data_IF_493633016264
#
_entry.id   IF_493633016264
#
_cell.length_a   1.000
_cell.length_b   1.000
_cell.length_c   1.000
_cell.angle_alpha   90.00
_cell.angle_beta   90.00
_cell.angle_gamma   90.00
#
_symmetry.space_group_name_H-M   'P 1'
#
loop_
_entity.id
_entity.type
_entity.pdbx_description
1 polymer ?
#
# COMPACT_ATOMS: atom_id res chain seq x y z
N UNK A 1 9.47 -14.40 15.84
CA UNK A 1 10.60 -15.81 16.04
C UNK A 1 10.10 -17.04 17.22
N UNK A 2 9.30 -16.73 17.46
CA UNK A 2 8.61 -17.77 18.34
C UNK A 2 7.79 -19.01 17.05
N UNK A 3 7.23 -18.74 15.85
CA UNK A 3 6.86 -20.18 15.26
C UNK A 3 7.97 -20.13 14.86
N UNK A 4 9.22 -20.35 14.72
CA UNK A 4 10.36 -20.82 14.23
C UNK A 4 11.00 -21.41 15.06
N UNK A 5 11.19 -20.83 16.60
CA UNK A 5 11.20 -21.76 17.49
C UNK A 5 10.74 -22.97 18.01
N UNK A 6 9.38 -22.89 17.86
CA UNK A 6 8.19 -23.76 18.20
C UNK A 6 8.38 -25.24 16.94
N UNK A 7 9.02 -24.46 15.97
CA UNK A 7 9.22 -25.77 14.62
C UNK A 7 10.85 -26.02 15.21
N UNK A 8 11.39 -25.85 15.91
CA UNK A 8 12.53 -26.35 16.46
C UNK A 8 14.17 -26.01 15.75
N UNK A 9 14.06 -24.73 15.18
CA UNK A 9 15.11 -24.28 15.10
C UNK A 9 15.95 -23.50 16.25
N UNK A 10 17.10 -23.49 16.07
CA UNK A 10 17.98 -23.05 17.20
C UNK A 10 18.18 -21.61 17.72
N UNK A 11 17.64 -20.96 18.69
CA UNK A 11 17.90 -19.55 18.28
C UNK A 11 19.00 -18.95 18.24
N UNK A 12 20.30 -19.75 17.99
CA UNK A 12 21.34 -19.37 18.09
C UNK A 12 21.95 -19.07 16.26
N UNK A 13 20.63 -19.64 15.74
CA UNK A 13 20.84 -19.48 14.21
C UNK A 13 19.93 -19.48 13.43
N UNK A 14 18.98 -18.29 14.50
CA UNK A 14 18.01 -16.97 13.89
C UNK A 14 18.98 -16.01 13.70
N UNK A 15 18.58 -14.91 13.22
CA UNK A 15 18.74 -13.71 12.79
C UNK A 15 17.55 -12.60 12.33
N UNK A 16 17.66 -11.90 13.55
CA UNK A 16 16.44 -11.08 12.91
C UNK A 16 16.58 -9.83 12.41
N UNK A 17 16.46 -9.47 10.71
CA UNK A 17 17.09 -8.42 9.94
C UNK A 17 16.16 -7.44 9.62
N UNK A 18 14.66 -7.85 10.15
CA UNK A 18 13.98 -7.39 9.74
C UNK A 18 13.69 -7.06 7.87
N UNK A 19 12.72 -6.42 7.46
CA UNK A 19 12.36 -6.36 6.05
C UNK A 19 12.61 -5.42 4.49
N UNK A 20 14.05 -5.91 4.03
CA UNK A 20 14.36 -4.82 2.86
C UNK A 20 13.67 -4.12 2.22
N UNK A 21 12.40 -4.70 1.81
CA UNK A 21 11.66 -3.70 0.85
C UNK A 21 11.52 -2.56 1.65
N UNK A 22 11.60 -2.29 2.85
CA UNK A 22 10.84 -1.23 3.35
C UNK A 22 12.84 -0.61 3.90
N UNK A 23 13.63 -0.55 3.84
CA UNK A 23 15.17 -0.11 3.56
C UNK A 23 14.66 1.50 3.11
N UNK A 24 14.47 1.60 2.09
CA UNK A 24 14.22 3.05 1.53
C UNK A 24 13.55 3.26 1.98
N UNK A 25 11.89 3.34 2.05
CA UNK A 25 10.95 4.15 2.67
C UNK A 25 11.37 5.00 3.93
N UNK A 26 12.25 3.91 4.93
CA UNK A 26 12.71 4.91 6.10
C UNK A 26 13.98 5.91 5.97
N UNK A 27 14.43 5.58 4.93
CA UNK A 27 15.49 6.79 4.91
C UNK A 27 14.49 7.35 4.47
N UNK A 28 13.85 7.78 3.04
CA UNK A 28 12.82 8.89 2.81
C UNK A 28 12.08 9.80 4.04
N UNK A 29 11.24 8.63 4.56
CA UNK A 29 10.61 9.35 6.02
C UNK A 29 11.74 10.05 6.71
N UNK A 30 12.84 9.61 6.88
CA UNK A 30 14.23 10.74 7.57
C UNK A 30 14.00 11.92 6.76
N UNK A 31 13.67 12.00 5.44
CA UNK A 31 14.33 12.99 4.54
C UNK A 31 12.94 13.76 4.14
N UNK A 32 11.32 13.75 4.78
CA UNK A 32 10.54 14.35 4.55
C UNK A 32 10.45 15.18 5.12
N UNK A 33 11.01 16.89 4.41
CA UNK A 33 10.38 18.28 5.15
C UNK A 33 8.93 18.21 4.71
N UNK A 34 8.31 18.87 5.49
CA UNK A 34 6.83 19.06 5.50
C UNK A 34 7.05 19.99 4.30
N UNK A 35 7.00 19.66 2.82
CA UNK A 35 6.29 20.50 1.88
C UNK A 35 5.24 20.82 1.42
N UNK A 36 4.93 21.95 1.62
CA UNK A 36 3.87 22.61 1.36
C UNK A 36 3.11 22.21 -0.14
N UNK A 37 2.38 20.82 -0.49
CA UNK A 37 1.65 20.62 -1.37
C UNK A 37 0.70 21.67 -1.74
N UNK A 38 0.51 21.64 -3.33
CA UNK A 38 -0.14 22.33 -3.89
C UNK A 38 -1.52 22.21 -3.42
N UNK A 39 -2.12 23.17 -2.79
CA UNK A 39 -3.75 22.98 -1.93
C UNK A 39 -5.01 22.89 -2.79
N UNK A 40 -4.95 23.10 -4.28
CA UNK A 40 -6.10 23.09 -4.74
C UNK A 40 -6.62 21.59 -5.22
N UNK A 41 -6.49 20.45 -5.38
CA UNK A 41 -7.31 19.65 -5.65
C UNK A 41 -6.61 18.27 -4.38
N UNK A 42 -7.28 17.45 -4.09
CA UNK A 42 -7.33 16.21 -3.38
C UNK A 42 -6.70 15.29 -4.94
N UNK A 43 -5.33 15.23 -4.63
CA UNK A 43 -4.72 13.80 -5.17
C UNK A 43 -4.98 11.97 -4.83
N UNK A 44 -6.06 11.16 -5.25
CA UNK A 44 -5.96 9.96 -4.58
C UNK A 44 -5.26 8.78 -5.75
N UNK A 45 -5.25 8.29 -5.21
CA UNK A 45 -4.25 6.80 -5.63
C UNK A 45 -4.92 5.81 -5.41
N UNK A 46 -5.51 5.31 -6.58
CA UNK A 46 -6.35 4.05 -6.27
C UNK A 46 -5.02 2.68 -6.59
N UNK A 47 -4.85 1.87 -5.79
CA UNK A 47 -3.87 0.47 -6.23
C UNK A 47 -4.57 -0.73 -6.33
N UNK A 48 -4.52 -0.98 -7.38
CA UNK A 48 -5.36 -2.78 -7.64
C UNK A 48 -4.12 -3.66 -7.18
N UNK A 49 -4.19 -4.61 -6.66
CA UNK A 49 -4.09 -5.83 -6.40
C UNK A 49 -3.84 -6.83 -6.87
N UNK A 50 -3.14 -7.93 -7.37
CA UNK A 50 -3.25 -8.81 -7.91
C UNK A 50 -3.30 -9.66 -6.41
N UNK A 51 -4.37 -10.41 -6.22
CA UNK A 51 -5.00 -11.05 -4.75
C UNK A 51 -5.06 -13.01 -5.66
N UNK A 52 -3.33 -13.26 -4.91
CA UNK A 52 -3.35 -14.47 -5.82
C UNK A 52 -4.13 -15.65 -5.07
N UNK A 53 -4.44 -16.51 -5.28
CA UNK A 53 -5.58 -17.55 -5.20
C UNK A 53 -7.39 -17.12 -5.31
N UNK A 54 -7.43 -16.08 -5.82
CA UNK A 54 -8.40 -14.84 -6.39
C UNK A 54 -8.63 -14.82 -7.77
N UNK A 55 -7.92 -16.04 -8.50
CA UNK A 55 -7.44 -15.98 -10.20
C UNK A 55 -9.07 -16.11 -10.89
N UNK A 56 -10.20 -16.43 -10.30
CA UNK A 56 -11.16 -16.89 -10.52
C UNK A 56 -12.12 -15.14 -11.59
N UNK A 57 -12.74 -15.60 -12.52
CA UNK A 57 -13.30 -14.13 -13.75
C UNK A 57 -14.24 -13.57 -12.89
N UNK A 58 -15.26 -13.92 -11.50
CA UNK A 58 -15.68 -12.80 -10.74
C UNK A 58 -14.87 -12.05 -9.73
N UNK A 59 -13.82 -12.37 -9.54
CA UNK A 59 -12.95 -11.53 -9.06
C UNK A 59 -12.39 -10.19 -10.03
N UNK A 60 -11.92 -10.60 -10.94
CA UNK A 60 -11.66 -9.54 -12.21
C UNK A 60 -13.19 -8.49 -12.54
N UNK A 61 -14.16 -9.38 -12.49
CA UNK A 61 -15.17 -8.04 -12.97
C UNK A 61 -15.47 -7.34 -11.80
N UNK A 62 -15.60 -8.02 -10.40
CA UNK A 62 -16.09 -7.22 -9.23
C UNK A 62 -14.87 -6.15 -9.17
N UNK A 63 -13.63 -6.51 -9.39
CA UNK A 63 -12.38 -5.22 -9.30
C UNK A 63 -12.70 -4.28 -10.87
N UNK A 64 -13.50 -4.51 -11.62
CA UNK A 64 -13.52 -4.26 -13.20
C UNK A 64 -15.01 -2.48 -12.47
N UNK A 65 -16.07 -3.87 -12.46
CA UNK A 65 -17.04 -2.69 -11.87
C UNK A 65 -16.46 -1.73 -10.72
N UNK A 66 -15.85 -2.22 -9.52
CA UNK A 66 -15.45 -1.15 -8.50
C UNK A 66 -14.65 0.17 -9.32
N UNK A 67 -13.35 -0.61 -10.44
CA UNK A 67 -12.82 0.40 -10.95
C UNK A 67 -13.81 1.95 -11.52
N UNK A 68 -14.59 1.49 -12.25
CA UNK A 68 -15.61 2.07 -12.93
C UNK A 68 -16.57 2.86 -12.32
N UNK A 69 -17.16 2.07 -11.36
CA UNK A 69 -17.56 3.14 -9.75
C UNK A 69 -16.96 3.97 -9.31
N UNK A 70 -15.88 3.94 -8.85
CA UNK A 70 -14.66 4.51 -8.60
C UNK A 70 -14.79 6.13 -9.47
N UNK A 71 -13.64 5.71 -10.56
CA UNK A 71 -14.34 6.95 -11.22
C UNK A 71 -15.93 7.53 -12.14
N UNK A 72 -16.71 6.95 -11.99
CA UNK A 72 -17.78 7.50 -12.11
C UNK A 72 -18.22 8.44 -11.24
N UNK A 73 -18.65 8.16 -9.61
CA UNK A 73 -18.70 8.58 -8.32
C UNK A 73 -17.55 10.25 -8.05
N UNK A 74 -15.82 9.71 -8.61
CA UNK A 74 -15.15 10.83 -8.69
C UNK A 74 -15.35 12.48 -9.47
N UNK A 75 -15.96 11.91 -11.06
CA UNK A 75 -16.39 12.61 -11.90
C UNK A 75 -17.73 13.19 -11.79
N UNK A 76 -18.82 12.33 -10.88
CA UNK A 76 -20.19 13.39 -10.45
C UNK A 76 -19.49 14.41 -9.38
N UNK A 77 -18.92 13.97 -8.29
CA UNK A 77 -18.34 14.49 -7.10
C UNK A 77 -17.93 16.17 -8.16
N UNK A 78 -16.63 15.67 -9.23
CA UNK A 78 -16.03 16.74 -9.66
C UNK A 78 -16.67 17.98 -10.82
N UNK A 79 -17.98 17.23 -10.78
CA UNK A 79 -18.81 18.10 -11.88
C UNK A 79 -19.68 19.02 -11.11
N UNK A 80 -20.20 18.50 -9.92
CA UNK A 80 -21.49 19.10 -8.72
C UNK A 80 -20.47 20.15 -7.51
N UNK A 81 -19.00 19.90 -7.78
CA UNK A 81 -18.30 20.62 -6.67
C UNK A 81 -17.95 22.27 -6.70
N UNK A 82 -18.60 23.18 -5.72
CA UNK A 82 -18.71 24.67 -5.36
C UNK A 82 -17.66 24.88 -4.65
N UNK A 83 -17.87 24.59 -3.42
CA UNK A 83 -16.62 24.85 -2.55
C UNK A 83 -15.62 23.63 -1.72
N UNK A 84 -15.65 22.69 -2.13
CA UNK A 84 -14.40 21.56 -2.00
C UNK A 84 -13.79 21.45 -2.83
N UNK A 85 -12.67 21.04 -2.76
CA UNK A 85 -11.16 20.68 -3.67
C UNK A 85 -11.84 19.32 -4.97
N UNK A 86 -11.53 19.54 -6.08
CA UNK A 86 -11.34 18.63 -6.88
C UNK A 86 -10.67 17.46 -6.42
N UNK A 87 -11.57 16.03 -6.83
CA UNK A 87 -10.41 15.01 -6.73
C UNK A 87 -9.77 14.86 -7.90
N UNK A 88 -8.45 14.71 -7.87
CA UNK A 88 -7.83 14.09 -8.75
C UNK A 88 -7.16 12.28 -9.05
N UNK A 89 -7.46 11.45 -9.52
CA UNK A 89 -7.73 10.06 -9.74
C UNK A 89 -5.99 9.46 -10.56
N UNK A 90 -5.59 8.79 -9.66
CA UNK A 90 -4.92 8.12 -10.54
C UNK A 90 -4.93 6.46 -10.19
N UNK A 91 -4.30 6.14 -11.15
CA UNK A 91 -4.57 4.02 -11.07
C UNK A 91 -2.82 3.92 -11.05
N UNK A 92 -2.52 3.19 -9.82
CA UNK A 92 -1.46 2.32 -10.23
C UNK A 92 -1.96 1.00 -10.23
N UNK A 93 -1.61 -0.30 -11.12
CA UNK A 93 -2.18 -1.35 -11.50
C UNK A 93 -0.93 -2.17 -10.98
N UNK A 94 -0.63 -3.47 -10.23
CA UNK A 94 0.19 -4.59 -10.24
C UNK A 94 1.30 -4.78 -11.43
N UNK A 95 2.47 -4.51 -10.87
CA UNK A 95 3.41 -5.11 -11.92
C UNK A 95 3.46 -6.50 -12.65
N UNK A 96 3.21 -7.12 -11.80
CA UNK A 96 2.95 -8.87 -12.41
C UNK A 96 1.30 -8.92 -12.39
N UNK A 97 0.67 -10.07 -13.41
CA UNK A 97 -0.57 -10.43 -13.34
C UNK A 97 -1.37 -9.35 -14.07
N UNK A 98 -0.82 -8.22 -14.34
CA UNK A 98 -2.42 -7.45 -14.73
C UNK A 98 -1.51 -6.53 -16.45
N UNK A 99 -2.42 -6.55 -17.11
CA UNK A 99 -2.05 -5.99 -18.38
C UNK A 99 -2.49 -4.14 -18.57
N UNK A 100 -1.51 -3.47 -18.81
CA UNK A 100 -1.12 -2.07 -19.10
C UNK A 100 -2.61 -1.28 -19.64
N UNK A 101 -2.56 -2.29 -21.32
CA UNK A 101 -3.14 -2.42 -22.42
C UNK A 101 -4.72 -2.48 -21.76
N UNK A 102 -5.27 -3.58 -21.00
CA UNK A 102 -6.58 -3.75 -20.41
C UNK A 102 -6.89 -2.81 -19.73
N UNK A 103 -6.29 -2.27 -18.99
CA UNK A 103 -6.85 -1.39 -18.21
C UNK A 103 -6.78 0.18 -18.61
N UNK A 104 -5.95 0.13 -19.34
CA UNK A 104 -6.13 1.66 -20.53
C UNK A 104 -7.92 1.84 -20.92
N UNK A 105 -8.01 0.54 -21.93
CA UNK A 105 -9.07 0.06 -22.37
C UNK A 105 -10.25 0.06 -21.90
N UNK A 106 -10.22 -0.08 -20.46
CA UNK A 106 -11.44 -0.24 -19.48
C UNK A 106 -11.25 1.24 -19.31
N UNK A 107 -10.21 1.94 -18.38
CA UNK A 107 -10.55 3.32 -18.44
C UNK A 107 -10.45 4.59 -18.88
N UNK A 108 -9.89 4.42 -20.00
CA UNK A 108 -10.49 5.84 -20.76
C UNK A 108 -11.18 6.16 -22.01
N UNK A 109 -11.93 4.73 -21.96
CA UNK A 109 -13.22 4.39 -22.47
C UNK A 109 -14.65 5.40 -21.87
N UNK A 110 -13.93 5.49 -19.98
CA UNK A 110 -14.76 6.71 -19.22
C UNK A 110 -13.94 8.07 -19.17
N UNK A 111 -12.96 8.08 -18.45
CA UNK A 111 -12.12 9.17 -18.45
C UNK A 111 -10.51 8.83 -18.64
N UNK A 112 -10.06 9.63 -20.25
CA UNK A 112 -9.10 8.86 -21.12
C UNK A 112 -7.64 10.54 -20.06
N UNK A 113 -8.49 11.34 -19.30
CA UNK A 113 -7.41 12.04 -18.42
C UNK A 113 -6.54 11.04 -17.61
N UNK A 114 -7.56 10.53 -16.88
CA UNK A 114 -6.55 9.31 -15.68
C UNK A 114 -5.88 8.86 -16.23
N UNK A 115 -4.51 9.42 -15.36
CA UNK A 115 -2.94 8.13 -15.14
C UNK A 115 -2.99 6.99 -14.88
N UNK A 116 -2.26 6.23 -15.86
CA UNK A 116 -2.26 4.32 -15.20
C UNK A 116 -0.97 4.34 -15.11
N UNK A 117 -0.45 4.03 -14.18
CA UNK A 117 1.43 3.53 -13.42
C UNK A 117 0.99 1.63 -13.40
N UNK A 118 2.02 1.31 -13.45
CA UNK A 118 2.42 -0.07 -13.96
C UNK A 118 3.63 -0.42 -13.15
N UNK A 119 4.84 -0.22 -13.55
CA UNK A 119 6.34 -0.26 -13.10
C UNK A 119 6.83 1.07 -12.21
N UNK A 120 6.29 2.07 -12.02
CA UNK A 120 6.64 3.38 -11.63
C UNK A 120 6.45 2.79 -9.91
N UNK A 121 8.15 3.71 -9.12
CA UNK A 121 8.16 3.46 -7.87
C UNK A 121 6.75 3.93 -7.11
N UNK A 122 6.45 2.88 -6.33
CA UNK A 122 5.62 3.61 -5.34
C UNK A 122 5.85 4.70 -4.06
N UNK A 123 6.71 5.10 -4.18
CA UNK A 123 7.53 5.83 -3.21
C UNK A 123 7.61 7.01 -3.96
N UNK A 124 7.84 7.26 -5.05
CA UNK A 124 7.39 8.74 -5.81
C UNK A 124 5.95 8.75 -6.09
N UNK A 125 5.27 8.10 -6.07
CA UNK A 125 3.82 8.23 -6.48
C UNK A 125 3.55 8.41 -5.22
N UNK A 126 3.62 7.85 -3.68
CA UNK A 126 3.02 8.75 -2.57
C UNK A 126 3.33 10.04 -2.11
N UNK A 127 5.00 10.15 -2.78
CA UNK A 127 4.98 12.13 -2.40
C UNK A 127 4.26 12.80 -2.91
N UNK A 128 3.78 12.59 -4.21
CA UNK A 128 2.80 13.56 -4.98
C UNK A 128 1.18 13.01 -4.25
N UNK A 129 0.82 11.61 -3.91
CA UNK A 129 -0.55 11.19 -3.41
C UNK A 129 -0.89 11.99 -1.83
N UNK A 130 -1.97 12.26 -1.59
CA UNK A 130 -3.22 12.63 -0.96
C UNK A 130 -3.33 11.81 -0.07
N UNK A 131 -4.47 11.21 -1.14
CA UNK A 131 -4.78 9.56 0.28
C UNK A 131 -4.56 8.45 -0.89
N UNK A 132 -4.63 7.68 -0.21
CA UNK A 132 -4.20 6.25 -1.04
C UNK A 132 -5.48 5.33 -0.87
N UNK A 133 -6.19 4.61 -2.06
CA UNK A 133 -6.81 3.88 -1.61
C UNK A 133 -6.66 2.23 -2.68
N UNK A 134 -7.22 1.36 -1.85
CA UNK A 134 -6.73 -0.51 -2.25
C UNK A 134 -7.83 -0.97 -1.96
N UNK A 135 -7.83 -2.33 -2.67
CA UNK A 135 -9.31 -3.27 -2.16
C UNK A 135 -8.65 -4.29 -1.26
N UNK A 136 -7.44 -4.15 -0.51
CA UNK A 136 -6.80 -4.60 0.26
C UNK A 136 -5.70 -4.08 0.32
N UNK A 137 -4.78 -4.34 1.91
CA UNK A 137 -3.71 -4.27 2.57
C UNK A 137 -2.99 -5.24 1.50
N UNK A 138 -1.35 -4.44 1.73
CA UNK A 138 -0.75 -4.81 0.31
C UNK A 138 0.82 -3.56 0.65
N UNK A 139 2.01 -4.31 0.31
CA UNK A 139 3.35 -3.57 0.18
C UNK A 139 2.70 -2.05 0.08
N UNK A 140 2.09 -1.75 -1.15
CA UNK A 140 1.90 -0.27 -1.30
C UNK A 140 0.94 0.70 -0.16
N UNK A 141 0.32 0.16 0.48
CA UNK A 141 -0.46 0.48 1.46
C UNK A 141 0.46 0.71 2.75
N UNK A 142 1.14 -0.48 3.21
CA UNK A 142 2.15 -0.52 4.01
C UNK A 142 2.96 0.89 3.83
N UNK A 143 3.65 1.24 2.90
CA UNK A 143 4.35 2.12 2.29
C UNK A 143 3.52 3.70 3.12
N UNK A 144 2.40 3.17 2.06
CA UNK A 144 1.58 4.88 2.69
C UNK A 144 1.33 4.96 4.12
N UNK A 145 1.28 3.62 5.37
CA UNK A 145 0.90 3.87 6.44
C UNK A 145 2.15 4.66 6.85
N UNK A 146 3.10 4.32 6.34
CA UNK A 146 4.78 4.30 7.22
C UNK A 146 5.20 5.67 6.76
N UNK A 147 4.65 6.33 5.92
CA UNK A 147 4.71 7.68 5.29
C UNK A 147 3.40 8.71 6.07
N UNK A 148 3.22 8.25 6.72
CA UNK A 148 1.28 8.74 7.21
C UNK A 148 0.60 9.52 6.24
N UNK A 149 0.07 8.65 5.68
CA UNK A 149 -0.89 8.73 4.38
C UNK A 149 -2.23 8.45 4.76
N UNK A 150 -2.71 9.56 4.87
CA UNK A 150 -4.46 8.83 4.62
C UNK A 150 -4.78 7.50 3.85
N UNK A 151 -5.17 6.85 4.30
CA UNK A 151 -5.43 5.49 3.51
C UNK A 151 -7.08 4.68 3.42
N UNK A 152 -7.40 4.15 2.58
CA UNK A 152 -8.51 3.75 2.31
C UNK A 152 -8.75 2.33 1.49
N UNK A 153 -9.55 1.58 2.48
CA UNK A 153 -9.69 -0.10 1.81
C UNK A 153 -11.34 -0.63 1.56
N UNK A 154 -11.38 -0.18 0.07
CA UNK A 154 -12.31 -0.58 -0.38
C UNK A 154 -12.77 -2.04 -0.48
N UNK A 155 -13.36 -2.48 0.77
CA UNK A 155 -13.96 -3.76 0.83
C UNK A 155 -14.72 -4.14 -0.13
N UNK A 156 -14.81 -3.99 -1.28
CA UNK A 156 -15.70 -4.68 -3.07
C UNK A 156 -15.46 -6.31 -2.71
N UNK A 157 -14.56 -6.97 -2.06
CA UNK A 157 -14.27 -7.87 -2.04
C UNK A 157 -14.96 -9.09 -1.31
N UNK A 158 -15.04 -8.05 0.07
CA UNK A 158 -15.10 -9.52 1.07
C UNK A 158 -14.28 -10.29 1.72
N UNK A 159 -13.19 -9.64 2.14
CA UNK A 159 -12.39 -10.41 2.37
C UNK A 159 -12.05 -10.43 3.79
N UNK A 160 -12.18 -11.90 4.04
CA UNK A 160 -12.51 -12.56 5.44
C UNK A 160 -11.57 -11.78 6.61
N UNK A 161 -10.20 -11.39 6.23
CA UNK A 161 -9.23 -10.37 7.51
C UNK A 161 -8.24 -9.32 6.26
N UNK A 162 -8.28 -8.33 6.88
CA UNK A 162 -7.14 -7.44 6.52
C UNK A 162 -6.91 -7.17 7.41
N UNK A 163 -4.80 -6.93 7.48
CA UNK A 163 -4.71 -6.45 9.20
C UNK A 163 -4.55 -5.14 9.34
N UNK A 164 -4.60 -3.83 8.02
CA UNK A 164 -4.83 -2.71 8.75
C UNK A 164 -6.15 -2.47 9.00
N UNK A 165 -7.15 -3.28 8.74
CA UNK A 165 -8.52 -2.72 9.36
C UNK A 165 -8.97 -3.39 10.63
N UNK A 166 -8.13 -4.68 10.90
CA UNK A 166 -8.12 -4.88 11.89
C UNK A 166 -7.62 -4.30 13.58
N UNK A 167 -6.64 -3.92 12.93
CA UNK A 167 -5.83 -2.14 13.56
C UNK A 167 -5.77 -1.15 13.65
N UNK A 168 -7.32 -1.11 13.20
CA UNK A 168 -7.39 0.65 13.01
C UNK A 168 -7.14 1.74 12.30
N UNK A 169 -6.35 0.77 11.30
CA UNK A 169 -4.95 2.00 10.38
C UNK A 169 -5.88 2.72 9.23
N UNK A 170 -6.65 1.83 9.04
CA UNK A 170 -7.26 2.50 7.71
C UNK A 170 -8.57 2.83 7.74
N UNK A 171 -9.50 4.14 6.82
CA UNK A 171 -10.81 3.91 6.55
C UNK A 171 -10.99 2.52 5.50
N UNK A 172 -12.31 2.23 6.30
CA UNK A 172 -12.98 1.28 5.50
C UNK A 172 -13.66 1.42 4.42
N UNK A 173 -14.06 1.78 3.74
CA UNK A 173 -15.16 1.74 2.29
C UNK A 173 -16.16 0.39 1.90
N UNK A 174 -17.03 0.60 2.12
CA UNK A 174 -18.23 -1.03 2.28
C UNK A 174 -18.52 -0.58 0.90
N UNK A 175 -19.37 0.18 0.15
CA UNK A 175 -20.37 0.83 -0.35
C UNK A 175 -19.56 2.08 -1.04
N UNK A 176 -19.93 1.45 -2.49
CA UNK A 176 -19.80 2.70 -3.42
C UNK A 176 -19.71 4.12 -3.40
N UNK A 177 -21.29 3.96 -2.90
CA UNK A 177 -21.43 5.55 -2.29
C UNK A 177 -21.09 6.10 -1.71
N UNK A 178 -20.23 5.87 -0.68
CA UNK A 178 -19.63 5.92 0.16
C UNK A 178 -18.24 6.18 -0.04
N UNK A 179 -17.64 6.35 -1.26
CA UNK A 179 -15.94 6.71 -1.59
C UNK A 179 -16.05 8.09 -1.37
N UNK A 180 -16.49 9.23 -1.86
CA UNK A 180 -16.67 10.45 -1.70
C UNK A 180 -16.42 10.51 -0.06
N UNK A 181 -17.62 9.94 0.53
CA UNK A 181 -17.80 10.39 1.99
C UNK A 181 -16.72 9.81 2.88
N UNK A 182 -15.53 8.50 2.14
CA UNK A 182 -14.51 7.64 2.93
C UNK A 182 -13.22 8.73 2.28
N UNK A 183 -13.05 9.19 1.23
CA UNK A 183 -12.05 9.95 1.08
C UNK A 183 -11.98 11.16 1.69
N UNK A 184 -13.06 12.13 1.78
CA UNK A 184 -13.40 13.43 3.34
C UNK A 184 -12.92 12.71 4.20
N UNK A 185 -13.48 11.92 5.19
CA UNK A 185 -13.31 11.36 6.37
C UNK A 185 -11.18 11.01 6.05
N UNK A 186 -11.05 10.12 5.06
CA UNK A 186 -9.41 9.65 4.97
C UNK A 186 -8.74 10.68 5.59
N UNK A 187 -8.80 12.34 4.73
CA UNK A 187 -8.08 13.09 4.65
C UNK A 187 -7.79 13.64 6.37
N UNK A 188 -8.70 13.85 6.76
CA UNK A 188 -9.29 14.04 8.32
C UNK A 188 -8.26 13.14 9.02
N UNK A 189 -8.30 11.55 8.70
CA UNK A 189 -8.10 10.32 9.63
C UNK A 189 -6.64 10.70 9.79
N UNK A 190 -6.40 10.00 11.20
CA UNK A 190 -5.08 10.25 11.85
C UNK A 190 -5.25 8.46 12.73
N UNK A 191 -4.86 8.12 12.14
CA UNK A 191 -4.80 6.19 12.82
C UNK A 191 -3.74 6.65 14.40
N UNK A 192 -4.42 5.94 15.33
CA UNK A 192 -3.61 6.09 16.84
C UNK A 192 -2.09 5.56 16.43
N UNK A 193 -1.18 6.39 17.64
CA UNK A 193 -0.12 6.32 17.02
C UNK A 193 0.80 5.07 17.92
N UNK A 194 -0.24 4.92 19.13
CA UNK A 194 -0.22 3.12 19.73
C UNK A 194 -0.24 2.02 18.47
N UNK A 195 -1.48 2.37 17.81
CA UNK A 195 -1.61 1.24 16.72
C UNK A 195 0.00 0.97 15.82
N UNK A 196 -0.19 1.82 15.50
CA UNK A 196 1.23 2.23 14.32
C UNK A 196 2.25 1.40 14.80
N UNK A 197 2.68 2.12 16.36
CA UNK A 197 3.92 1.17 16.65
C UNK A 197 3.76 0.11 17.60
N UNK A 198 2.22 -0.45 17.59
CA UNK A 198 2.67 -1.84 17.92
C UNK A 198 2.46 -2.59 16.10
N UNK A 199 2.22 -2.03 14.88
CA UNK A 199 1.89 -2.80 13.66
C UNK A 199 3.23 -2.66 13.25
N UNK A 200 4.31 -1.87 13.36
CA UNK A 200 5.82 -1.80 13.52
C UNK A 200 6.48 -3.03 13.96
N UNK A 201 6.29 -2.39 15.16
CA UNK A 201 6.97 -3.83 16.08
C UNK A 201 6.85 -5.07 15.78
N UNK A 202 5.61 -5.31 15.62
CA UNK A 202 5.09 -7.08 15.24
C UNK A 202 5.20 -7.17 13.71
N UNK A 203 5.22 -6.02 12.31
CA UNK A 203 5.10 -7.16 11.38
C UNK A 203 7.09 -6.37 10.94
N UNK A 204 7.48 -5.24 11.48
CA UNK A 204 9.16 -5.68 10.83
C UNK A 204 9.47 -5.81 11.84
N UNK A 205 9.73 -6.13 13.34
CA UNK A 205 10.55 -6.41 13.99
C UNK A 205 11.69 -5.46 14.22
N UNK A 206 12.29 -4.76 13.29
CA UNK A 206 13.51 -3.90 13.21
C UNK A 206 12.92 -3.53 11.95
N UNK A 207 12.79 -2.15 11.96
CA UNK A 207 12.56 -0.98 11.11
C UNK A 207 13.68 0.25 11.06
N UNK A 208 14.84 0.46 10.58
CA UNK A 208 15.65 0.86 10.88
C UNK A 208 16.67 1.52 9.62
N UNK A 209 16.31 1.12 8.30
CA UNK A 209 16.93 1.40 7.19
C UNK A 209 18.20 0.74 6.82
N UNK A 210 18.55 -0.75 7.87
CA UNK A 210 19.38 -1.42 7.45
C UNK A 210 19.21 -3.09 7.38
N UNK A 211 18.36 -3.32 6.95
CA UNK A 211 17.90 -4.58 6.67
C UNK A 211 18.86 -6.13 5.52
N UNK A 212 18.76 -5.00 4.47
CA UNK A 212 19.81 -5.54 3.37
C UNK A 212 21.02 -6.13 3.75
N UNK A 213 21.52 -4.64 5.01
CA UNK A 213 23.14 -4.99 5.41
C UNK A 213 23.42 -5.89 6.39
N UNK A 214 21.95 -5.80 7.42
CA UNK A 214 22.39 -7.36 8.28
C UNK A 214 22.28 -8.63 7.55
N UNK A 215 21.48 -8.93 6.31
CA UNK A 215 21.24 -10.08 5.74
C UNK A 215 22.36 -10.30 4.99
N UNK A 216 22.97 -9.18 4.58
CA UNK A 216 24.24 -9.47 3.57
C UNK A 216 25.43 -9.93 4.73
N UNK A 217 25.81 -9.21 6.11
CA UNK A 217 26.68 -9.72 6.97
C UNK A 217 26.40 -11.24 7.38
N UNK A 218 24.90 -11.54 7.13
CA UNK A 218 24.49 -12.96 7.90
C UNK A 218 24.77 -14.03 6.67
N UNK A 219 24.79 -13.47 5.62
CA UNK A 219 25.60 -14.29 4.40
C UNK A 219 26.61 -14.71 4.50
N UNK A 220 27.52 -13.64 4.68
CA UNK A 220 29.12 -13.42 4.71
C UNK A 220 29.55 -14.37 5.92
N UNK A 221 28.93 -14.25 7.28
CA UNK A 221 29.37 -14.91 8.49
C UNK A 221 28.86 -16.59 7.90
N UNK A 222 27.86 -16.49 7.68
CA UNK A 222 27.42 -18.22 7.32
C UNK A 222 28.52 -19.07 6.39
N UNK A 223 29.04 -18.49 5.25
CA UNK A 223 29.98 -18.92 4.66
C UNK A 223 31.36 -18.66 4.91
N UNK A 224 32.22 -17.78 5.95
CA UNK A 224 32.91 -18.09 6.54
C UNK A 224 33.36 -18.58 7.21
N UNK A 225 32.40 -19.04 8.31
CA UNK A 225 32.39 -20.25 9.32
C UNK A 225 32.57 -21.77 8.13
N UNK A 226 31.85 -21.32 7.13
CA UNK A 226 31.72 -22.66 6.67
C UNK A 226 33.32 -23.03 6.33
N UNK A 227 33.53 -22.24 5.49
CA UNK A 227 35.18 -22.41 5.04
C UNK A 227 36.07 -23.14 6.41
N UNK A 228 36.16 -21.91 7.53
CA UNK A 228 37.02 -22.56 8.21
C UNK A 228 37.02 -23.63 8.93
N UNK A 229 35.17 -24.64 8.74
CA UNK A 229 35.36 -25.87 9.38
C UNK A 229 36.17 -26.98 7.87
N UNK A 230 36.03 -26.32 6.86
CA UNK A 230 36.37 -27.71 5.81
C UNK A 230 37.65 -27.49 5.31
N UNK A 231 38.81 -26.77 6.34
CA UNK A 231 40.07 -26.97 6.37
C UNK A 231 41.08 -27.38 7.86
#
# INVERSE_FOLDING_TARGET
MNPLLDAGFKKSSLIVTGNPIYDAIFQDIQKIKDESKDSKKNRVLLITSNIFGFEHNWVKIKKEHMIKKVISEIKKYNENIKHNKPIELSIKIHPSGESLEEYRNLIHKIDPSIRIYQKESILELLKETDVVMSTSSGTAMVCGLLLKKPLIIHDCLQLDYDELLERELVIECKEISNIIPSIERAISFKPPTKNIDEFVKDVFLKLDGKSAERISDAIINLLDNNIQHSN
#
